data_IF_072957714813
#
_entry.id   IF_072957714813
#
_cell.length_a   1.000
_cell.length_b   1.000
_cell.length_c   1.000
_cell.angle_alpha   90.00
_cell.angle_beta   90.00
_cell.angle_gamma   90.00
#
_symmetry.space_group_name_H-M   'P 1'
#
loop_
_entity.id
_entity.type
_entity.pdbx_description
1 polymer ?
#
# COMPACT_ATOMS: atom_id res chain seq x y z
N UNK A 1 6.03 -8.52 3.81
CA UNK A 1 5.00 -7.49 3.53
C UNK A 1 5.36 -6.71 2.52
N UNK A 2 6.51 -5.86 2.64
CA UNK A 2 7.39 -4.91 1.37
C UNK A 2 7.55 -5.29 0.47
N UNK A 3 7.80 -6.55 -0.25
CA UNK A 3 7.66 -7.09 -1.59
C UNK A 3 6.73 -6.86 -1.68
N UNK A 4 5.18 -7.57 -1.06
CA UNK A 4 4.10 -7.81 -1.89
C UNK A 4 3.39 -6.70 -2.34
N UNK A 5 3.84 -5.54 -1.11
CA UNK A 5 3.27 -4.12 -1.70
C UNK A 5 3.70 -3.34 -2.81
N UNK A 6 4.96 -3.67 -2.92
CA UNK A 6 5.53 -3.26 -4.12
C UNK A 6 5.17 -4.10 -5.56
N UNK A 7 4.55 -5.22 -5.70
CA UNK A 7 4.17 -6.37 -6.28
C UNK A 7 2.58 -5.19 -6.57
N UNK A 8 1.93 -4.76 -5.63
CA UNK A 8 0.91 -4.70 -5.68
C UNK A 8 0.22 -3.13 -6.64
N UNK A 9 1.35 -2.65 -6.88
CA UNK A 9 1.42 -1.33 -8.17
C UNK A 9 1.00 -1.80 -8.96
N UNK A 10 -0.68 -1.25 -9.46
CA UNK A 10 -1.10 -1.90 -10.66
C UNK A 10 -1.58 -2.90 -10.92
N UNK A 11 -1.69 -3.70 -9.96
CA UNK A 11 -2.25 -5.20 -9.78
C UNK A 11 -3.30 -5.36 -8.67
N UNK A 12 -4.00 -6.89 -9.01
CA UNK A 12 -5.19 -7.13 -7.27
C UNK A 12 -4.20 -7.58 -6.36
N UNK A 13 -4.76 -7.81 -5.16
CA UNK A 13 -3.96 -8.10 -4.23
C UNK A 13 -4.14 -10.04 -4.52
N UNK A 14 -5.18 -10.18 -4.95
CA UNK A 14 -5.60 -12.07 -5.36
C UNK A 14 -4.49 -12.28 -6.27
N UNK A 15 -3.78 -11.16 -7.03
CA UNK A 15 -2.84 -11.85 -7.87
C UNK A 15 -1.62 -11.55 -7.58
N UNK A 16 -1.04 -10.95 -6.40
CA UNK A 16 0.08 -10.91 -5.63
C UNK A 16 0.15 -12.43 -4.48
N UNK A 17 -0.84 -12.10 -4.13
CA UNK A 17 -1.06 -13.63 -3.44
C UNK A 17 -0.67 -14.87 -3.90
N UNK A 18 -1.33 -15.01 -5.40
CA UNK A 18 -1.26 -15.95 -6.18
C UNK A 18 0.68 -16.47 -6.52
N UNK A 19 1.58 -15.04 -6.88
CA UNK A 19 3.13 -15.26 -6.93
C UNK A 19 4.13 -15.29 -5.92
N UNK A 20 3.24 -14.84 -4.97
CA UNK A 20 4.52 -14.62 -3.51
C UNK A 20 4.46 -15.75 -2.69
N UNK A 21 3.87 -17.23 -2.92
CA UNK A 21 4.69 -18.17 -2.17
C UNK A 21 5.73 -18.58 -3.30
N UNK A 22 5.72 -18.94 -4.53
CA UNK A 22 6.69 -19.21 -5.30
C UNK A 22 7.99 -18.49 -5.04
N UNK A 23 7.94 -16.97 -5.11
CA UNK A 23 8.84 -16.71 -5.05
C UNK A 23 9.32 -16.28 -3.54
N UNK A 24 8.68 -16.73 -2.70
CA UNK A 24 9.12 -16.82 -1.37
C UNK A 24 9.99 -18.00 -0.90
N UNK A 25 9.49 -19.44 -1.28
CA UNK A 25 9.89 -20.14 -1.37
C UNK A 25 11.30 -20.44 -2.01
N UNK A 26 11.59 -19.56 -3.42
CA UNK A 26 12.73 -19.68 -4.21
C UNK A 26 13.46 -18.37 -3.41
N UNK A 27 13.30 -17.47 -3.09
CA UNK A 27 14.06 -16.22 -2.97
C UNK A 27 13.63 -16.07 -1.37
N UNK A 28 13.88 -17.13 0.06
CA UNK A 28 13.05 -16.47 1.10
C UNK A 28 13.71 -15.49 2.06
N UNK A 29 14.84 -15.14 1.69
CA UNK A 29 16.00 -13.87 2.26
C UNK A 29 16.51 -12.46 1.42
N UNK A 30 16.51 -11.50 1.77
CA UNK A 30 16.94 -10.36 1.00
C UNK A 30 18.33 -10.61 0.14
N UNK A 31 18.99 -11.63 1.22
CA UNK A 31 20.21 -12.37 0.25
C UNK A 31 19.99 -13.05 -0.87
N UNK A 32 19.17 -13.99 -0.79
CA UNK A 32 19.42 -14.59 -1.94
C UNK A 32 18.08 -13.99 -3.12
N UNK A 33 17.38 -13.06 -2.65
CA UNK A 33 16.76 -12.30 -4.00
C UNK A 33 17.74 -11.42 -4.25
N UNK A 34 18.89 -10.93 -3.49
CA UNK A 34 19.95 -9.90 -4.03
C UNK A 34 20.69 -10.54 -5.30
N UNK A 35 20.69 -11.84 -5.01
CA UNK A 35 21.29 -12.67 -6.31
C UNK A 35 20.55 -13.48 -6.94
N UNK A 36 19.57 -13.11 -7.09
CA UNK A 36 18.59 -13.53 -8.08
C UNK A 36 18.68 -13.16 -9.32
N UNK A 37 18.69 -14.70 -10.91
CA UNK A 37 18.67 -13.91 -11.99
C UNK A 37 17.54 -12.89 -12.35
N UNK A 38 17.36 -11.88 -12.50
CA UNK A 38 16.42 -11.24 -13.07
C UNK A 38 15.55 -12.07 -13.47
N UNK A 39 15.74 -12.75 -15.01
CA UNK A 39 14.89 -13.48 -15.79
C UNK A 39 13.91 -14.61 -14.70
N UNK A 40 14.86 -15.35 -13.62
CA UNK A 40 13.53 -16.28 -13.18
C UNK A 40 12.84 -15.20 -12.41
N UNK A 41 12.81 -14.25 -11.82
CA UNK A 41 11.98 -13.47 -10.88
C UNK A 41 10.79 -13.01 -11.95
N UNK A 42 11.26 -12.13 -13.02
CA UNK A 42 10.62 -12.24 -14.08
C UNK A 42 9.35 -13.37 -14.49
N UNK A 43 9.68 -14.58 -14.74
CA UNK A 43 9.09 -15.51 -14.63
C UNK A 43 7.86 -15.50 -13.89
N UNK A 44 8.57 -15.50 -12.45
CA UNK A 44 7.39 -15.75 -11.54
C UNK A 44 6.30 -15.05 -10.87
N UNK A 45 6.64 -13.52 -11.45
CA UNK A 45 5.82 -12.43 -11.00
C UNK A 45 5.07 -12.04 -12.71
N UNK A 46 5.33 -12.33 -13.92
CA UNK A 46 5.07 -12.42 -14.49
C UNK A 46 3.27 -11.88 -14.70
N UNK A 47 2.56 -12.39 -14.20
CA UNK A 47 1.14 -12.37 -14.01
C UNK A 47 0.78 -11.02 -13.01
N UNK A 48 1.98 -9.91 -12.75
CA UNK A 48 1.77 -9.17 -11.77
C UNK A 48 1.45 -7.51 -12.64
N UNK A 49 1.93 -7.89 -13.92
CA UNK A 49 2.21 -6.59 -14.69
C UNK A 49 3.29 -5.99 -14.43
N UNK A 50 3.88 -5.23 -15.35
CA UNK A 50 5.19 -4.50 -15.45
C UNK A 50 6.40 -5.10 -14.74
N UNK A 51 6.57 -6.84 -14.97
CA UNK A 51 7.17 -7.68 -14.32
C UNK A 51 8.53 -7.16 -14.15
N UNK A 52 9.31 -6.72 -15.57
CA UNK A 52 10.47 -6.25 -16.05
C UNK A 52 10.82 -5.22 -15.05
N UNK A 53 10.45 -4.67 -14.69
CA UNK A 53 10.65 -3.08 -14.15
C UNK A 53 10.08 -3.82 -12.31
N UNK A 54 9.36 -4.55 -12.33
CA UNK A 54 8.89 -5.19 -10.54
C UNK A 54 10.29 -6.08 -10.39
N UNK A 55 10.60 -6.85 -11.34
CA UNK A 55 11.35 -7.76 -11.36
C UNK A 55 13.24 -6.84 -10.83
N UNK A 56 13.32 -5.82 -11.80
CA UNK A 56 14.87 -4.92 -11.24
C UNK A 56 14.61 -4.52 -9.98
N UNK A 57 13.28 -3.67 -9.11
CA UNK A 57 13.02 -3.41 -8.35
C UNK A 57 13.32 -3.88 -7.39
N UNK A 58 12.67 -5.64 -7.38
CA UNK A 58 12.79 -6.35 -6.06
C UNK A 58 14.20 -6.59 -5.93
N UNK A 59 15.44 -7.03 -6.91
CA UNK A 59 16.71 -7.30 -6.75
C UNK A 59 17.23 -6.03 -6.04
N UNK A 60 17.19 -4.62 -6.78
CA UNK A 60 17.62 -3.68 -6.09
C UNK A 60 17.40 -3.40 -4.43
N UNK A 61 15.76 -3.54 -4.63
CA UNK A 61 15.81 -3.62 -3.01
C UNK A 61 16.47 -4.30 -2.07
N UNK A 62 16.33 -5.41 -2.31
CA UNK A 62 17.31 -6.59 -2.17
C UNK A 62 18.51 -6.16 -1.89
N UNK A 63 19.57 -5.72 -3.05
CA UNK A 63 20.61 -4.94 -2.45
C UNK A 63 20.88 -4.16 -1.26
N UNK A 64 20.36 -2.95 -1.77
CA UNK A 64 19.91 -2.36 -0.59
C UNK A 64 19.66 -2.25 1.02
N UNK A 65 18.62 -3.35 0.86
CA UNK A 65 18.35 -4.15 2.36
C UNK A 65 20.06 -4.74 3.11
N UNK A 66 20.43 -5.70 2.09
CA UNK A 66 21.44 -6.19 2.42
C UNK A 66 23.08 -5.66 2.77
N UNK A 67 23.07 -4.61 1.99
CA UNK A 67 24.24 -3.16 1.97
C UNK A 67 23.95 -2.61 3.16
N UNK A 68 23.19 -2.00 3.47
CA UNK A 68 22.97 -0.30 3.98
C UNK A 68 22.43 -1.42 5.51
N UNK A 69 21.25 -2.07 5.56
CA UNK A 69 20.40 -2.42 6.66
C UNK A 69 20.59 -3.77 7.11
N UNK A 70 21.64 -4.44 7.09
CA UNK A 70 22.13 -6.40 7.39
C UNK A 70 21.00 -7.03 6.89
N UNK A 71 19.99 -6.94 5.77
CA UNK A 71 19.18 -7.63 5.31
C UNK A 71 18.14 -7.59 6.08
N UNK A 72 18.01 -6.33 7.11
CA UNK A 72 16.76 -6.24 7.63
C UNK A 72 15.96 -5.05 7.32
N UNK A 73 14.35 -4.96 6.93
CA UNK A 73 13.45 -3.85 7.07
C UNK A 73 13.84 -2.72 7.35
N UNK A 74 14.60 -1.54 7.54
CA UNK A 74 14.27 -0.47 8.48
C UNK A 74 13.06 -0.05 8.72
N UNK A 75 12.85 0.81 10.39
CA UNK A 75 11.61 0.97 11.10
C UNK A 75 11.48 2.30 10.79
N UNK A 76 11.69 3.01 9.93
CA UNK A 76 11.12 4.49 9.72
C UNK A 76 10.95 5.13 8.14
N UNK A 77 10.26 6.45 8.36
CA UNK A 77 9.44 6.81 7.23
C UNK A 77 11.36 7.31 6.39
N UNK A 78 11.80 8.08 6.92
CA UNK A 78 13.17 8.85 6.45
C UNK A 78 13.77 7.39 5.98
N UNK A 79 14.45 6.53 6.22
CA UNK A 79 14.93 5.66 5.95
C UNK A 79 14.03 4.61 4.41
N UNK A 80 13.08 4.30 4.76
CA UNK A 80 12.26 3.44 3.65
C UNK A 80 12.26 3.90 2.67
N UNK A 81 12.18 5.55 2.48
CA UNK A 81 11.89 6.22 1.31
C UNK A 81 12.97 6.26 0.20
N UNK A 82 14.35 6.23 0.82
CA UNK A 82 15.59 5.45 -0.06
C UNK A 82 15.23 4.06 -0.33
N UNK A 83 14.83 3.42 -0.22
CA UNK A 83 14.80 2.35 -0.84
C UNK A 83 14.20 2.06 -2.33
N UNK A 84 14.98 1.40 -2.89
CA UNK A 84 14.07 1.35 -4.66
C UNK A 84 12.59 0.46 -4.34
N UNK A 85 11.84 1.61 -5.30
CA UNK A 85 10.21 1.16 -5.53
C UNK A 85 9.41 1.28 -4.25
N UNK A 86 9.81 2.02 -3.20
CA UNK A 86 9.52 2.59 -1.84
C UNK A 86 8.99 3.96 -1.71
N UNK A 87 7.79 4.46 -2.06
CA UNK A 87 7.52 5.97 -2.05
C UNK A 87 6.65 5.67 -0.67
N UNK A 88 6.36 7.50 0.01
CA UNK A 88 5.42 7.36 1.18
C UNK A 88 4.72 6.38 1.44
N UNK A 89 3.37 6.15 0.76
CA UNK A 89 2.34 5.16 0.28
C UNK A 89 3.11 3.68 0.97
N UNK A 90 4.01 3.29 0.39
CA UNK A 90 4.21 2.00 0.23
C UNK A 90 5.00 1.89 2.12
N UNK A 91 6.06 3.33 2.31
CA UNK A 91 6.43 3.15 3.92
C UNK A 91 5.68 3.10 4.87
N UNK A 92 4.54 3.84 4.85
CA UNK A 92 3.28 3.91 5.40
C UNK A 92 2.75 2.62 5.74
N UNK A 93 2.18 1.69 4.80
CA UNK A 93 2.36 0.50 4.46
C UNK A 93 2.40 -0.35 5.63
N UNK A 94 3.81 -0.45 5.42
CA UNK A 94 4.95 -1.37 6.20
C UNK A 94 5.02 -0.73 7.12
N UNK A 95 5.24 0.17 7.97
CA UNK A 95 5.43 0.90 9.17
C UNK A 95 3.93 0.81 10.16
N UNK A 96 3.25 1.09 9.51
CA UNK A 96 1.83 0.81 10.43
C UNK A 96 1.46 -0.66 10.18
N UNK A 97 1.61 -1.41 9.04
CA UNK A 97 0.89 -3.10 9.04
C UNK A 97 2.03 -4.17 9.55
N UNK A 98 3.45 -3.85 9.55
CA UNK A 98 4.32 -5.04 9.97
C UNK A 98 5.21 -4.59 11.27
N UNK A 99 5.13 -2.96 11.85
CA UNK A 99 5.80 -2.92 12.88
C UNK A 99 4.31 -1.91 13.64
N UNK A 100 3.20 -1.53 13.67
CA UNK A 100 2.81 -0.97 14.29
C UNK A 100 2.60 0.69 14.92
N UNK A 101 3.77 1.06 13.52
CA UNK A 101 4.48 2.79 13.65
C UNK A 101 3.39 3.37 12.35
N UNK A 102 2.68 4.23 13.12
CA UNK A 102 1.65 5.07 12.63
C UNK A 102 2.55 6.69 12.48
N UNK A 103 3.04 6.52 11.06
CA UNK A 103 3.93 7.72 10.53
C UNK A 103 3.06 8.60 9.32
N UNK A 104 1.44 7.83 9.17
CA UNK A 104 0.64 8.41 8.36
C UNK A 104 -0.03 7.88 7.95
N UNK A 105 -1.29 8.57 7.24
CA UNK A 105 -2.76 7.64 6.51
C UNK A 105 -2.15 7.62 5.54
N UNK A 106 -2.39 5.93 4.90
CA UNK A 106 -2.35 5.37 3.44
C UNK A 106 -3.29 5.85 2.52
N UNK A 107 -3.36 7.19 1.85
CA UNK A 107 -4.00 7.38 0.78
C UNK A 107 -4.30 6.66 -0.49
N UNK A 108 -4.87 5.79 -0.95
CA UNK A 108 -5.18 5.61 -1.98
C UNK A 108 -6.51 5.36 -2.94
N UNK A 109 -6.87 5.33 -3.91
CA UNK A 109 -7.87 5.86 -4.71
C UNK A 109 -8.95 5.45 -3.82
N UNK A 110 -9.58 4.23 -2.92
CA UNK A 110 -10.62 4.24 -2.29
C UNK A 110 -10.57 5.18 -1.25
N UNK A 111 -9.62 5.52 -0.41
CA UNK A 111 -9.18 6.34 0.53
C UNK A 111 -9.69 8.29 0.09
N UNK A 112 -8.57 8.48 -1.08
CA UNK A 112 -9.40 9.47 -1.38
C UNK A 112 -10.84 9.96 -1.78
N UNK A 113 -11.28 8.96 -2.94
CA UNK A 113 -12.75 9.19 -2.80
C UNK A 113 -14.00 8.80 -1.88
N UNK A 114 -13.39 7.94 -0.35
CA UNK A 114 -14.30 8.06 0.20
C UNK A 114 -14.28 9.01 1.25
N UNK A 115 -13.18 9.56 1.23
CA UNK A 115 -12.87 11.26 2.28
C UNK A 115 -13.35 12.41 1.74
N UNK A 116 -13.32 12.03 0.15
CA UNK A 116 -13.95 13.38 -0.49
C UNK A 116 -15.67 13.35 -0.31
N UNK A 117 -15.92 12.00 -0.53
CA UNK A 117 -17.72 11.92 -0.44
C UNK A 117 -17.82 11.78 1.36
N UNK A 118 -17.72 11.66 1.77
CA UNK A 118 -17.54 11.95 3.31
C UNK A 118 -17.65 13.75 3.71
N UNK A 119 -16.99 14.50 3.08
CA UNK A 119 -16.54 15.88 3.55
C UNK A 119 -15.37 15.70 3.82
N UNK A 120 -14.72 15.08 4.64
CA UNK A 120 -13.31 14.84 5.01
C UNK A 120 -12.29 15.71 4.71
N UNK A 121 -12.11 15.82 3.18
CA UNK A 121 -10.91 16.88 2.39
C UNK A 121 -11.51 17.35 1.06
N UNK A 122 -11.48 18.38 0.48
CA UNK A 122 -11.55 18.89 -0.64
C UNK A 122 -10.20 18.89 -1.36
N UNK A 123 -9.23 18.00 -1.26
CA UNK A 123 -8.23 18.21 -1.98
C UNK A 123 -8.07 16.94 -2.51
N UNK A 124 -7.27 16.86 -4.20
CA UNK A 124 -7.33 15.90 -4.95
C UNK A 124 -5.65 14.91 -4.53
N UNK A 125 -4.84 16.09 -4.24
CA UNK A 125 -3.62 15.19 -4.11
C UNK A 125 -3.50 14.39 -3.02
N UNK A 126 -2.89 13.36 -3.25
CA UNK A 126 -2.92 12.33 -2.10
C UNK A 126 -1.82 12.89 -0.51
N UNK A 127 -0.89 13.62 -1.19
CA UNK A 127 -0.32 13.97 0.06
C UNK A 127 -0.90 14.73 1.17
N UNK A 128 -1.83 16.10 0.43
CA UNK A 128 -2.34 17.19 1.39
C UNK A 128 -3.75 16.34 1.67
N UNK A 129 -4.17 14.85 1.37
CA UNK A 129 -5.43 14.48 1.51
C UNK A 129 -5.40 13.75 3.01
N UNK A 130 -3.73 12.72 2.70
CA UNK A 130 -3.32 12.67 4.51
C UNK A 130 -2.84 13.93 5.15
N UNK A 131 -2.48 15.05 4.72
CA UNK A 131 -2.25 16.17 6.17
C UNK A 131 -3.62 16.48 6.74
N UNK A 132 -4.55 16.40 5.74
CA UNK A 132 -6.09 16.36 6.27
C UNK A 132 -6.66 15.76 7.23
N UNK A 133 -6.43 14.56 7.06
CA UNK A 133 -6.71 13.49 7.62
C UNK A 133 -6.28 13.38 8.64
N UNK A 134 -5.06 13.86 8.84
CA UNK A 134 -4.07 12.76 9.91
C UNK A 134 -4.50 14.17 10.90
N UNK A 135 -4.85 15.39 10.99
CA UNK A 135 -5.03 16.70 11.18
C UNK A 135 -6.69 16.57 12.12
N UNK A 136 -7.43 15.79 11.34
CA UNK A 136 -9.02 15.20 12.06
C UNK A 136 -9.06 14.05 13.02
N UNK A 137 -8.48 13.23 13.05
CA UNK A 137 -8.04 11.84 13.53
C UNK A 137 -6.32 11.67 14.66
N UNK A 138 -6.78 10.91 15.62
CA UNK A 138 -5.64 10.73 16.37
C UNK A 138 -4.52 9.95 15.90
N UNK A 139 -3.24 9.88 16.20
CA UNK A 139 -2.19 9.30 15.41
C UNK A 139 -2.75 7.69 15.86
N UNK A 140 -3.21 6.94 17.19
CA UNK A 140 -3.02 5.69 17.25
C UNK A 140 -4.29 4.91 16.09
N UNK A 141 -5.23 5.61 15.43
CA UNK A 141 -6.54 5.53 14.36
C UNK A 141 -5.99 5.68 13.06
N UNK A 142 -4.74 5.89 12.92
CA UNK A 142 -4.09 6.45 11.35
C UNK A 142 -4.59 5.14 10.22
N UNK A 143 -3.56 4.13 10.69
CA UNK A 143 -3.83 3.06 10.33
C UNK A 143 -4.73 2.16 10.22
N UNK A 144 -5.53 2.07 11.40
CA UNK A 144 -7.19 1.58 11.08
C UNK A 144 -7.92 2.63 10.23
N UNK A 145 -8.04 3.55 10.01
CA UNK A 145 -9.19 4.90 9.06
C UNK A 145 -8.10 4.26 7.42
N UNK A 146 -7.00 3.94 7.33
CA UNK A 146 -6.80 3.34 6.12
C UNK A 146 -7.60 2.33 5.89
N UNK A 147 -7.72 0.80 7.11
CA UNK A 147 -8.19 -0.10 6.40
C UNK A 147 -9.51 0.14 6.65
N UNK A 148 -10.04 0.89 7.04
CA UNK A 148 -11.81 1.36 7.34
C UNK A 148 -12.18 2.15 5.98
N UNK A 149 -11.96 2.81 5.50
CA UNK A 149 -12.01 3.22 4.15
C UNK A 149 -12.03 2.83 3.30
N UNK A 150 -10.78 2.14 3.29
CA UNK A 150 -10.22 1.08 2.39
C UNK A 150 -11.83 0.40 2.09
N UNK A 151 -11.82 -0.43 3.08
CA UNK A 151 -12.85 -1.64 3.01
C UNK A 151 -14.27 -1.22 2.74
N UNK A 152 -14.93 0.49 3.30
CA UNK A 152 -15.93 0.84 2.48
C UNK A 152 -15.72 0.93 1.46
N UNK A 153 -14.95 1.95 0.90
CA UNK A 153 -14.88 2.17 -0.80
C UNK A 153 -14.67 0.87 -1.07
N UNK A 154 -14.35 -0.19 -1.35
CA UNK A 154 -14.57 -1.37 -2.11
C UNK A 154 -15.68 -1.94 -2.12
N UNK A 155 -16.63 -2.16 -0.73
CA UNK A 155 -17.91 -3.00 -0.53
C UNK A 155 -19.02 -2.17 -0.51
N UNK A 156 -18.92 -0.69 0.10
CA UNK A 156 -20.45 0.28 0.00
C UNK A 156 -20.04 1.66 -1.14
N UNK A 157 -19.05 1.95 -0.87
CA UNK A 157 -19.02 3.11 -1.30
C UNK A 157 -18.25 2.66 -2.80
N UNK A 158 -19.17 2.42 -3.19
CA UNK A 158 -18.57 1.68 -4.26
C UNK A 158 -18.15 3.48 -5.39
N UNK A 159 -16.72 3.24 -6.80
CA UNK A 159 -16.55 4.64 -7.78
C UNK A 159 -17.88 4.75 -8.54
N UNK A 160 -18.42 3.53 -8.70
CA UNK A 160 -19.89 3.85 -9.59
C UNK A 160 -20.86 3.31 -8.72
N UNK A 161 -22.27 3.58 -8.76
CA UNK A 161 -23.23 3.65 -8.08
C UNK A 161 -23.03 2.94 -6.31
N UNK A 162 -22.87 3.84 -5.53
CA UNK A 162 -22.20 3.82 -4.76
C UNK A 162 -23.88 3.03 -4.01
N UNK A 163 -23.68 2.54 -2.79
CA UNK A 163 -24.74 1.47 -1.57
C UNK A 163 -25.14 2.18 -1.11
N UNK A 164 -25.85 3.84 -1.15
CA UNK A 164 -26.06 4.80 -0.13
C UNK A 164 -27.21 4.23 0.70
N UNK A 165 -27.94 3.47 0.27
CA UNK A 165 -28.95 2.74 0.98
C UNK A 165 -28.93 1.93 1.58
N UNK A 166 -27.66 0.98 1.33
CA UNK A 166 -27.42 0.31 2.90
C UNK A 166 -26.27 0.74 3.27
N UNK A 167 -25.91 2.12 3.73
CA UNK A 167 -24.91 2.79 3.90
C UNK A 167 -24.85 2.79 5.35
N UNK A 168 -24.23 2.57 6.76
CA UNK A 168 -24.55 3.07 7.74
C UNK A 168 -23.41 4.54 7.86
N UNK A 169 -23.23 5.01 7.41
CA UNK A 169 -22.60 6.52 7.02
C UNK A 169 -24.13 7.60 6.28
N UNK A 170 -24.85 6.94 5.81
CA UNK A 170 -25.66 7.57 4.69
C UNK A 170 -25.92 8.90 5.54
N UNK A 171 -27.15 8.74 6.83
CA UNK A 171 -27.35 9.87 7.55
C UNK A 171 -26.36 10.86 7.61
N UNK A 172 -24.79 10.95 7.90
CA UNK A 172 -24.19 12.05 7.75
C UNK A 172 -23.18 12.31 6.63
N UNK A 173 -23.79 11.47 5.62
CA UNK A 173 -23.40 11.66 4.19
C UNK A 173 -23.35 12.92 3.49
N UNK A 174 -22.71 13.70 3.33
CA UNK A 174 -23.24 14.55 2.23
C UNK A 174 -23.23 14.55 0.72
N UNK A 175 -22.38 13.41 0.53
CA UNK A 175 -22.71 13.04 -0.95
C UNK A 175 -23.60 11.91 -1.27
N UNK A 176 -24.48 11.50 0.24
CA UNK A 176 -25.52 10.49 0.39
C UNK A 176 -26.54 10.70 -1.17
N UNK A 177 -26.95 9.53 -2.03
CA UNK A 177 -28.40 9.78 -2.81
C UNK A 177 -29.34 8.50 -2.58
N UNK A 178 -30.14 8.73 -2.85
CA UNK A 178 -31.34 7.78 -2.35
C UNK A 178 -32.54 7.55 -3.51
#
# INVERSE_FOLDING_TARGET
>A
LLVATILSAQCTDKRVNMVTPELFARYPTPVEMARAPQAEVERIIKSTGFFRNKARTLIALANALVDRFGGQVPRSMEELVTLPGVGRKTANVVLGNAFGIAEGIVVDTHVARVAARLGLTTQRDPDKIEQELMALFPRSQWTMLSHLLIWHGRRVCLARRPRCRECTLADVCPSATF
#
